data_IF_203956181199
#
_entry.id   IF_203956181199
#
_cell.length_a   1.000
_cell.length_b   1.000
_cell.length_c   1.000
_cell.angle_alpha   90.00
_cell.angle_beta   90.00
_cell.angle_gamma   90.00
#
_symmetry.space_group_name_H-M   'P 1'
#
loop_
_entity.id
_entity.type
_entity.pdbx_description
1 polymer ?
#
# COMPACT_ATOMS: atom_id res chain seq x y z
N UNK A 1 -77.70 6.88 -28.32
CA UNK A 1 -76.38 7.43 -28.66
C UNK A 1 -75.51 7.92 -26.91
N UNK A 2 -74.67 6.47 -27.09
CA UNK A 2 -73.86 6.52 -25.67
C UNK A 2 -72.51 7.27 -26.30
N UNK A 3 -72.61 8.24 -25.21
CA UNK A 3 -71.09 8.67 -25.64
C UNK A 3 -69.76 8.24 -24.75
N UNK A 4 -68.96 7.72 -25.28
CA UNK A 4 -67.92 7.02 -24.54
C UNK A 4 -66.72 8.64 -24.15
N UNK A 5 -66.49 8.57 -22.85
CA UNK A 5 -65.80 9.39 -22.73
C UNK A 5 -64.31 8.51 -22.66
N UNK A 6 -63.37 8.98 -23.07
CA UNK A 6 -61.75 8.15 -23.44
C UNK A 6 -61.36 9.28 -22.73
N UNK A 7 -60.55 8.30 -21.22
CA UNK A 7 -60.18 9.19 -20.61
C UNK A 7 -58.48 8.78 -20.38
N UNK A 8 -57.64 9.70 -21.01
CA UNK A 8 -56.18 9.27 -21.19
C UNK A 8 -55.64 9.52 -19.84
N UNK A 9 -55.00 8.48 -19.19
CA UNK A 9 -54.41 8.52 -17.90
C UNK A 9 -52.97 9.01 -18.56
N UNK A 10 -52.42 9.72 -18.31
CA UNK A 10 -50.56 10.35 -18.31
C UNK A 10 -49.87 9.24 -17.33
N UNK A 11 -49.53 8.58 -17.68
CA UNK A 11 -48.09 8.08 -16.96
C UNK A 11 -46.97 9.22 -17.09
N UNK A 12 -46.52 10.00 -15.77
CA UNK A 12 -45.75 10.59 -15.53
C UNK A 12 -44.10 9.75 -14.86
N UNK A 13 -43.24 9.46 -16.04
CA UNK A 13 -41.98 8.53 -15.76
C UNK A 13 -41.32 9.73 -14.72
N UNK A 14 -41.25 9.50 -13.82
CA UNK A 14 -40.06 10.54 -12.61
C UNK A 14 -38.86 9.41 -13.13
N UNK A 15 -37.98 10.14 -14.12
CA UNK A 15 -36.79 9.81 -13.98
C UNK A 15 -36.11 10.90 -12.49
N UNK A 16 -35.86 9.52 -11.99
CA UNK A 16 -34.80 9.65 -10.86
C UNK A 16 -33.49 9.72 -11.26
N UNK A 17 -33.14 10.81 -11.82
CA UNK A 17 -31.71 11.35 -12.06
C UNK A 17 -31.08 11.04 -10.81
N UNK A 18 -30.01 9.83 -9.88
CA UNK A 18 -29.52 10.25 -9.42
C UNK A 18 -28.34 11.42 -9.93
N UNK A 19 -28.05 12.47 -8.91
CA UNK A 19 -27.21 13.36 -9.54
C UNK A 19 -25.63 12.72 -8.65
N UNK A 20 -24.78 12.04 -9.40
CA UNK A 20 -23.85 11.29 -9.54
C UNK A 20 -22.87 12.48 -8.50
N UNK A 21 -22.55 12.43 -7.22
CA UNK A 21 -21.89 13.12 -6.43
C UNK A 21 -20.59 13.89 -7.37
N UNK A 22 -20.15 14.73 -7.59
CA UNK A 22 -18.99 15.26 -8.15
C UNK A 22 -17.97 15.61 -6.62
N UNK A 23 -16.90 14.93 -6.71
CA UNK A 23 -15.76 14.93 -6.03
C UNK A 23 -14.51 16.19 -6.71
N UNK A 24 -13.53 16.47 -6.35
CA UNK A 24 -12.63 17.37 -6.30
C UNK A 24 -11.53 17.03 -5.71
N UNK A 25 -10.20 16.99 -6.22
CA UNK A 25 -8.54 16.94 -5.59
C UNK A 25 -8.56 17.77 -4.25
N UNK A 26 -8.82 18.91 -4.34
CA UNK A 26 -8.67 19.79 -3.31
C UNK A 26 -9.96 21.13 -3.58
N UNK A 27 -10.05 21.57 -2.48
CA UNK A 27 -11.03 22.86 -2.21
C UNK A 27 -10.68 24.15 -3.21
N UNK A 28 -11.80 24.31 -3.90
CA UNK A 28 -11.12 25.42 -5.07
C UNK A 28 -10.34 24.76 -6.79
N UNK A 29 -10.41 23.58 -6.34
CA UNK A 29 -9.39 23.02 -7.49
C UNK A 29 -10.95 23.14 -8.98
N UNK A 30 -10.53 23.23 -10.07
CA UNK A 30 -10.94 22.84 -11.32
C UNK A 30 -11.63 21.84 -11.63
N UNK A 31 -10.87 20.51 -10.98
CA UNK A 31 -11.03 18.99 -11.52
C UNK A 31 -12.45 18.91 -10.63
N UNK A 32 -12.97 18.13 -11.77
CA UNK A 32 -14.62 17.51 -11.13
C UNK A 32 -14.08 15.68 -11.86
N UNK A 33 -14.58 15.22 -10.76
CA UNK A 33 -14.50 13.69 -10.63
C UNK A 33 -15.99 13.09 -10.90
N UNK A 34 -16.00 12.22 -11.76
CA UNK A 34 -17.29 11.71 -11.44
C UNK A 34 -16.59 9.82 -11.07
N UNK A 35 -17.42 9.63 -10.23
CA UNK A 35 -17.22 7.99 -9.70
C UNK A 35 -17.26 7.10 -10.18
N UNK A 36 -16.75 6.09 -10.90
CA UNK A 36 -16.87 4.54 -11.79
C UNK A 36 -17.26 3.48 -11.05
N UNK A 37 -16.23 3.06 -10.34
CA UNK A 37 -16.10 2.61 -9.35
C UNK A 37 -15.07 3.09 -8.09
N UNK A 38 -15.83 2.68 -6.72
CA UNK A 38 -15.21 2.58 -5.56
C UNK A 38 -15.27 1.48 -4.34
N UNK A 39 -14.28 0.77 -4.35
CA UNK A 39 -14.22 -0.23 -3.54
C UNK A 39 -14.13 -0.15 -1.90
N UNK A 40 -14.76 -0.83 -1.15
CA UNK A 40 -15.10 -0.40 0.29
C UNK A 40 -13.89 -0.43 1.08
N UNK A 41 -13.35 0.71 1.99
CA UNK A 41 -12.13 0.03 2.56
C UNK A 41 -12.44 0.80 3.83
N UNK A 42 -11.57 0.52 4.87
CA UNK A 42 -11.71 0.63 6.15
C UNK A 42 -10.98 1.93 5.96
N UNK A 43 -10.68 2.56 7.59
CA UNK A 43 -10.54 4.33 7.90
C UNK A 43 -9.13 3.90 7.41
N UNK A 44 -8.57 5.68 6.85
CA UNK A 44 -6.72 5.55 6.57
C UNK A 44 -6.10 5.50 7.92
N UNK A 45 -5.07 4.61 7.93
CA UNK A 45 -4.15 4.84 9.68
C UNK A 45 -2.86 5.49 8.62
N UNK A 46 -2.31 6.17 10.02
CA UNK A 46 -1.16 6.93 9.95
C UNK A 46 0.37 5.88 10.14
N UNK A 47 1.12 5.79 9.55
CA UNK A 47 2.38 4.99 9.16
C UNK A 47 3.27 5.86 9.91
N UNK A 48 3.39 6.99 10.35
CA UNK A 48 3.75 8.32 11.12
C UNK A 48 5.07 8.67 10.35
N UNK A 49 6.07 8.03 11.26
CA UNK A 49 7.78 8.46 10.77
C UNK A 49 8.25 7.21 10.78
N UNK A 50 8.06 5.91 9.82
CA UNK A 50 8.32 4.89 9.50
C UNK A 50 8.52 4.31 7.99
N UNK A 51 9.19 3.56 7.96
CA UNK A 51 9.18 3.17 6.70
C UNK A 51 8.50 1.97 6.13
N UNK A 52 7.69 1.88 6.90
CA UNK A 52 6.26 0.59 6.89
C UNK A 52 5.65 0.65 5.89
N UNK A 53 5.20 1.27 5.04
CA UNK A 53 4.19 1.85 4.19
C UNK A 53 3.63 0.25 3.44
N UNK A 54 4.89 -0.74 2.70
CA UNK A 54 4.16 -1.48 2.62
C UNK A 54 3.41 -2.44 3.63
N UNK A 55 3.56 -2.31 4.72
CA UNK A 55 2.37 -2.88 5.86
C UNK A 55 1.06 -2.38 5.84
N UNK A 56 0.98 -1.33 5.89
CA UNK A 56 -0.36 -0.21 6.07
C UNK A 56 -1.08 -0.48 4.58
N UNK A 57 -0.18 -0.30 3.44
CA UNK A 57 -1.11 -0.56 2.50
C UNK A 57 -1.43 -1.89 1.91
N UNK A 58 -0.86 -2.66 2.32
CA UNK A 58 -0.81 -4.23 2.06
C UNK A 58 -2.24 -4.76 2.74
N UNK A 59 -2.28 -4.60 4.49
CA UNK A 59 -3.07 -4.59 5.19
C UNK A 59 -4.41 -3.74 4.41
N UNK A 60 -4.30 -2.68 4.54
CA UNK A 60 -5.32 -2.26 3.77
C UNK A 60 -6.35 -2.84 2.85
N UNK A 61 -5.34 -3.20 1.86
CA UNK A 61 -6.23 -4.20 0.77
C UNK A 61 -6.64 -5.42 1.17
N UNK A 62 -5.99 -6.08 2.19
CA UNK A 62 -6.49 -7.62 2.80
C UNK A 62 -8.03 -7.41 3.40
N UNK A 63 -7.82 -6.21 4.46
CA UNK A 63 -8.63 -5.98 4.92
C UNK A 63 -10.73 -5.64 3.81
N UNK A 64 -10.14 -5.39 2.73
CA UNK A 64 -10.94 -4.68 2.22
C UNK A 64 -11.27 -6.44 1.61
N UNK A 65 -10.03 -7.58 1.08
CA UNK A 65 -10.44 -8.09 0.60
C UNK A 65 -11.54 -8.98 1.62
N UNK A 66 -11.17 -9.07 2.77
CA UNK A 66 -12.08 -9.85 4.34
C UNK A 66 -13.25 -9.32 4.02
N UNK A 67 -13.49 -8.04 3.56
CA UNK A 67 -15.01 -7.47 3.43
C UNK A 67 -15.53 -8.25 2.45
N UNK A 68 -15.09 -8.45 1.17
CA UNK A 68 -15.55 -8.63 0.22
C UNK A 68 -15.87 -10.40 -0.37
N UNK A 69 -15.19 -11.11 0.61
CA UNK A 69 -15.46 -12.70 1.33
C UNK A 69 -16.10 -12.50 2.16
N UNK A 70 -17.19 -11.73 2.76
CA UNK A 70 -18.08 -11.75 3.51
C UNK A 70 -17.53 -11.96 5.20
N UNK A 71 -16.06 -11.93 5.38
CA UNK A 71 -15.30 -12.30 6.54
C UNK A 71 -15.60 -11.12 7.69
N UNK A 72 -16.26 -9.78 7.49
CA UNK A 72 -17.17 -8.39 8.12
C UNK A 72 -15.68 -7.61 7.74
N UNK A 73 -16.14 -6.33 8.63
CA UNK A 73 -15.01 -5.22 8.58
C UNK A 73 -14.09 -5.82 10.18
N UNK A 74 -13.00 -5.52 9.68
CA UNK A 74 -11.72 -6.04 10.39
C UNK A 74 -10.38 -4.24 10.37
N UNK A 75 -9.93 -4.01 11.54
CA UNK A 75 -8.60 -3.19 11.63
C UNK A 75 -7.60 -4.09 11.44
N UNK A 76 -6.71 -4.31 11.11
CA UNK A 76 -5.99 -5.52 11.74
C UNK A 76 -4.66 -4.38 11.98
N UNK A 77 -3.74 -5.66 12.62
CA UNK A 77 -2.77 -4.64 13.26
C UNK A 77 -1.10 -4.77 12.27
N UNK A 78 -0.83 -4.03 11.89
CA UNK A 78 0.45 -3.54 10.47
C UNK A 78 1.66 -3.62 11.55
N UNK A 79 1.85 -3.18 12.75
CA UNK A 79 2.95 -3.41 13.66
C UNK A 79 3.17 -5.02 13.76
N UNK A 80 2.09 -5.76 14.16
CA UNK A 80 2.70 -7.21 14.30
C UNK A 80 2.63 -7.70 13.10
N UNK A 81 2.96 -7.50 11.67
CA UNK A 81 3.29 -7.66 10.90
C UNK A 81 4.81 -7.03 10.62
N UNK A 82 5.22 -6.14 11.02
CA UNK A 82 6.16 -5.30 11.09
C UNK A 82 6.75 -5.64 12.19
N UNK A 83 6.79 -6.23 13.25
CA UNK A 83 7.69 -7.17 14.36
C UNK A 83 7.99 -8.39 13.64
N UNK A 84 7.08 -8.86 13.38
CA UNK A 84 7.75 -10.65 12.79
C UNK A 84 8.55 -10.39 11.74
N UNK A 85 8.29 -9.10 10.65
CA UNK A 85 8.65 -9.18 9.22
C UNK A 85 10.31 -8.57 10.15
N UNK A 86 10.49 -8.43 10.79
CA UNK A 86 12.25 -7.44 11.16
C UNK A 86 12.58 -8.58 11.89
N UNK A 87 12.50 -9.58 12.73
CA UNK A 87 12.77 -10.68 13.03
C UNK A 87 13.17 -11.46 12.23
N UNK A 88 12.36 -12.06 11.25
CA UNK A 88 13.10 -12.63 9.84
C UNK A 88 13.88 -12.14 9.36
N UNK A 89 13.76 -11.30 9.17
CA UNK A 89 15.03 -10.39 8.00
C UNK A 89 16.18 -10.15 8.80
N UNK A 90 16.32 -10.02 10.36
CA UNK A 90 17.30 -10.74 11.16
C UNK A 90 18.51 -11.47 10.88
N UNK A 91 17.00 -12.76 10.89
CA UNK A 91 17.79 -14.07 11.09
C UNK A 91 18.83 -14.21 9.14
N UNK A 92 17.63 -13.14 8.55
CA UNK A 92 18.17 -13.65 7.26
C UNK A 92 19.69 -13.39 6.68
N UNK A 93 19.43 -11.71 7.23
CA UNK A 93 20.38 -10.32 6.79
C UNK A 93 21.62 -11.23 7.79
N UNK A 94 21.56 -12.04 8.90
CA UNK A 94 22.77 -12.92 10.02
C UNK A 94 23.28 -14.01 8.61
N UNK A 95 22.03 -14.72 8.09
CA UNK A 95 22.14 -16.01 7.39
C UNK A 95 23.52 -15.52 5.85
N UNK A 96 22.55 -14.28 5.46
CA UNK A 96 23.56 -14.08 4.39
C UNK A 96 24.90 -12.56 4.91
N UNK A 97 25.39 -13.12 6.14
CA UNK A 97 26.32 -12.32 6.20
C UNK A 97 26.92 -10.72 5.61
N UNK A 98 25.32 -10.59 6.15
CA UNK A 98 25.37 -9.00 5.91
C UNK A 98 25.34 -8.15 4.50
N UNK A 99 24.67 -9.32 3.56
CA UNK A 99 24.74 -9.40 2.41
C UNK A 99 23.31 -8.94 1.46
N UNK A 100 22.36 -8.23 2.46
CA UNK A 100 21.17 -7.86 2.27
C UNK A 100 20.96 -7.16 2.69
N UNK A 101 19.90 -6.12 1.90
CA UNK A 101 19.34 -4.49 2.49
C UNK A 101 18.69 -5.15 3.96
N UNK A 102 18.93 -4.27 5.17
CA UNK A 102 18.48 -4.17 6.10
C UNK A 102 18.05 -2.88 5.88
N UNK A 103 16.73 -2.50 6.58
CA UNK A 103 16.08 -1.97 6.85
C UNK A 103 14.93 -1.94 7.27
N UNK A 104 14.02 -0.81 7.31
CA UNK A 104 12.26 -0.59 7.47
C UNK A 104 11.51 -0.85 5.75
N UNK A 105 11.96 -1.19 5.68
CA UNK A 105 11.03 -1.33 3.84
C UNK A 105 11.10 -2.64 4.39
N UNK A 106 9.89 -3.09 2.92
CA UNK A 106 9.35 -4.45 2.83
C UNK A 106 8.59 -4.23 1.47
N UNK A 107 8.40 -5.90 0.94
CA UNK A 107 7.44 -5.44 -0.47
C UNK A 107 5.95 -6.28 0.45
N UNK A 108 4.83 -6.38 -0.42
CA UNK A 108 3.59 -6.89 -0.12
C UNK A 108 3.54 -8.17 0.19
N UNK A 109 4.09 -9.08 -0.84
CA UNK A 109 4.53 -10.36 -0.23
C UNK A 109 4.86 -10.82 1.35
N UNK A 110 6.01 -9.85 1.95
CA UNK A 110 6.05 -10.05 3.53
C UNK A 110 4.69 -10.18 4.21
N UNK A 111 4.40 -9.66 3.79
CA UNK A 111 2.84 -9.57 4.17
C UNK A 111 1.98 -10.52 4.59
N UNK A 112 1.76 -11.23 2.96
CA UNK A 112 0.73 -12.76 2.73
C UNK A 112 2.02 -13.86 3.45
N UNK A 113 3.31 -13.78 3.13
CA UNK A 113 4.15 -14.90 4.29
C UNK A 113 3.62 -14.77 5.81
N UNK A 114 4.36 -13.28 6.54
CA UNK A 114 3.91 -13.33 7.40
C UNK A 114 2.46 -14.05 8.01
N UNK A 115 1.51 -12.75 7.54
CA UNK A 115 0.33 -13.71 7.98
C UNK A 115 0.22 -15.35 7.93
N UNK A 116 0.64 -16.08 6.85
CA UNK A 116 0.68 -17.47 6.72
C UNK A 116 1.63 -18.12 7.32
N UNK A 117 2.67 -17.25 7.97
CA UNK A 117 3.92 -18.14 9.15
C UNK A 117 3.29 -17.71 10.29
N UNK A 118 2.79 -16.71 10.89
CA UNK A 118 2.58 -16.25 12.03
C UNK A 118 1.27 -15.86 12.57
N UNK A 119 -0.07 -15.87 11.40
CA UNK A 119 -1.38 -15.20 11.42
C UNK A 119 -0.80 -13.85 11.52
N UNK A 120 -2.38 -13.19 11.95
CA UNK A 120 -2.71 -12.17 12.29
C UNK A 120 -3.35 -11.44 13.25
N UNK A 121 -3.60 -10.13 13.77
CA UNK A 121 -4.28 -10.16 15.19
C UNK A 121 -5.13 -8.77 14.73
N UNK A 122 -6.21 -8.54 15.13
CA UNK A 122 -6.61 -6.77 15.43
C UNK A 122 -5.47 -5.79 15.63
N UNK A 123 -5.96 -5.18 15.26
CA UNK A 123 -5.33 -3.48 15.72
C UNK A 123 -5.36 -3.11 17.10
N UNK A 124 -6.84 -3.60 17.62
CA UNK A 124 -7.08 -3.37 19.20
C UNK A 124 -5.94 -3.75 19.99
N UNK A 125 -5.89 -5.19 19.96
CA UNK A 125 -5.26 -6.42 20.20
C UNK A 125 -3.65 -5.99 20.61
N UNK A 126 -3.16 -5.79 19.28
CA UNK A 126 -1.45 -5.13 19.14
C UNK A 126 -1.43 -3.79 18.58
N UNK A 127 -1.07 -2.99 18.98
CA UNK A 127 -1.12 -1.84 18.42
C UNK A 127 0.88 -1.19 18.25
N UNK A 128 1.80 -2.07 18.56
CA UNK A 128 2.85 -1.82 18.26
C UNK A 128 3.47 -0.67 18.74
N UNK A 129 2.66 -0.08 19.66
CA UNK A 129 3.33 1.34 20.28
C UNK A 129 2.99 1.45 21.51
N UNK A 130 3.63 0.78 22.50
CA UNK A 130 3.45 0.52 23.85
C UNK A 130 3.57 2.20 24.57
N UNK A 131 4.27 2.91 23.96
CA UNK A 131 4.34 4.27 24.93
C UNK A 131 3.23 5.21 24.38
N UNK A 132 2.37 4.67 23.74
CA UNK A 132 0.98 5.21 22.89
C UNK A 132 1.44 7.20 22.89
N UNK A 133 2.57 6.75 22.12
CA UNK A 133 2.70 8.52 21.31
C UNK A 133 1.41 8.67 20.60
N UNK A 134 1.28 9.71 20.09
CA UNK A 134 0.28 10.09 19.34
C UNK A 134 0.63 9.28 17.53
N UNK A 135 1.87 9.61 17.07
CA UNK A 135 2.52 9.20 15.64
C UNK A 135 3.71 8.28 16.21
N UNK A 136 3.53 7.30 15.08
CA UNK A 136 4.59 6.00 15.25
C UNK A 136 5.91 7.15 14.97
N UNK A 137 7.18 6.49 15.14
CA UNK A 137 8.51 7.21 14.89
C UNK A 137 9.49 5.94 15.38
N UNK A 138 9.84 5.23 14.26
CA UNK A 138 11.02 3.93 14.36
C UNK A 138 12.12 4.76 13.80
N UNK A 139 12.89 5.93 13.95
CA UNK A 139 14.18 5.92 13.59
C UNK A 139 15.15 6.02 14.32
N UNK A 140 14.88 5.92 15.88
CA UNK A 140 15.65 4.83 16.79
C UNK A 140 15.85 3.69 16.41
N UNK A 141 14.33 3.07 16.40
CA UNK A 141 14.37 1.61 16.19
C UNK A 141 15.30 1.23 15.14
N UNK A 142 15.02 1.60 14.15
CA UNK A 142 15.55 1.14 12.59
C UNK A 142 17.15 0.97 12.66
N UNK A 143 18.18 2.01 13.83
CA UNK A 143 18.93 2.45 13.81
C UNK A 143 19.57 1.54 15.31
N UNK A 144 18.93 1.13 15.92
CA UNK A 144 19.31 0.06 17.18
C UNK A 144 19.46 -1.53 16.46
N UNK A 145 18.65 -1.78 15.57
CA UNK A 145 18.06 -3.48 14.86
C UNK A 145 19.02 -3.24 13.86
N UNK A 146 19.53 -2.29 13.30
CA UNK A 146 20.84 -2.25 12.49
C UNK A 146 21.85 -2.50 12.91
N UNK A 147 22.29 -1.73 13.85
CA UNK A 147 23.71 -1.62 14.96
C UNK A 147 23.60 -3.22 15.85
N UNK A 148 22.72 -3.60 15.67
CA UNK A 148 22.70 -5.10 16.62
C UNK A 148 23.10 -6.48 15.61
N UNK A 149 22.72 -5.87 14.49
CA UNK A 149 22.83 -7.47 12.99
C UNK A 149 23.87 -6.92 12.44
N UNK A 150 24.73 -5.95 12.64
CA UNK A 150 25.93 -5.56 11.96
C UNK A 150 26.95 -6.09 13.05
N UNK A 151 26.98 -5.46 14.22
CA UNK A 151 28.05 -6.24 15.41
C UNK A 151 27.78 -7.62 15.34
N UNK A 152 26.79 -8.62 15.16
CA UNK A 152 26.14 -10.02 15.26
C UNK A 152 27.30 -10.47 13.91
N UNK A 153 27.16 -9.69 12.57
CA UNK A 153 28.05 -10.16 11.18
C UNK A 153 29.08 -10.13 11.49
N UNK A 154 29.79 -8.74 11.98
CA UNK A 154 31.27 -8.35 11.75
C UNK A 154 31.64 -8.92 13.55
N UNK A 155 31.47 -9.59 14.30
CA UNK A 155 31.99 -10.47 15.54
C UNK A 155 32.96 -11.20 14.79
N UNK A 156 33.89 -11.35 15.39
CA UNK A 156 35.83 -11.39 14.96
C UNK A 156 35.42 -12.91 15.20
N UNK A 157 34.51 -13.75 16.28
CA UNK A 157 34.28 -14.75 16.78
C UNK A 157 34.39 -16.22 15.56
N UNK A 158 34.95 -17.31 16.00
CA UNK A 158 34.73 -18.52 14.74
C UNK A 158 33.57 -19.05 14.80
N UNK A 159 32.73 -18.80 16.29
CA UNK A 159 30.85 -19.43 15.98
C UNK A 159 30.77 -18.21 16.67
N UNK A 160 29.47 -18.20 16.19
CA UNK A 160 28.28 -17.36 16.52
C UNK A 160 27.41 -18.35 17.80
N UNK A 161 27.24 -17.70 18.51
CA UNK A 161 26.23 -18.24 20.07
C UNK A 161 24.90 -18.06 19.62
N UNK A 162 23.93 -19.05 19.99
CA UNK A 162 22.29 -18.65 19.58
C UNK A 162 21.71 -17.27 20.61
N UNK A 163 22.26 -16.58 21.42
CA UNK A 163 22.18 -15.74 22.14
C UNK A 163 21.75 -14.46 21.32
N UNK A 164 22.14 -14.02 20.10
CA UNK A 164 21.72 -13.15 19.50
C UNK A 164 20.15 -12.21 18.99
N UNK A 165 19.22 -13.79 18.92
CA UNK A 165 18.42 -13.30 17.95
C UNK A 165 17.72 -13.38 19.68
N UNK A 166 17.63 -14.41 20.66
CA UNK A 166 16.53 -13.87 22.00
C UNK A 166 17.24 -12.52 22.36
N UNK A 167 18.21 -11.45 22.49
CA UNK A 167 18.34 -10.17 22.80
C UNK A 167 17.57 -9.33 21.93
N UNK A 168 17.49 -9.79 20.71
CA UNK A 168 17.14 -9.07 19.31
C UNK A 168 15.51 -8.86 19.04
N UNK A 169 15.32 -10.30 19.86
CA UNK A 169 14.11 -10.14 19.90
C UNK A 169 13.43 -9.05 21.15
N UNK A 170 13.79 -9.23 22.36
CA UNK A 170 13.58 -8.46 23.31
C UNK A 170 13.65 -7.21 23.31
N UNK A 171 14.62 -6.51 22.22
CA UNK A 171 14.74 -4.99 21.88
C UNK A 171 13.29 -5.12 21.26
N UNK A 172 12.80 -5.73 20.15
CA UNK A 172 11.51 -5.84 19.20
C UNK A 172 10.45 -5.62 20.26
N UNK A 173 10.41 -6.11 21.68
CA UNK A 173 9.05 -6.59 22.07
C UNK A 173 9.48 -5.01 23.53
N UNK A 174 10.28 -4.46 23.41
CA UNK A 174 11.04 -2.86 24.17
C UNK A 174 9.87 -2.06 23.07
N UNK A 175 10.42 -1.86 21.99
CA UNK A 175 9.89 -0.80 21.02
C UNK A 175 8.54 -0.98 20.56
N UNK A 176 8.11 -2.31 20.11
CA UNK A 176 6.70 -2.64 19.74
C UNK A 176 5.88 -3.45 20.59
N UNK A 177 6.33 -3.85 21.87
CA UNK A 177 5.52 -4.87 22.61
C UNK A 177 5.68 -6.57 22.62
N UNK A 178 5.37 -7.11 23.21
CA UNK A 178 5.52 -8.55 23.37
C UNK A 178 3.70 -8.82 22.42
N UNK A 179 4.38 -10.21 21.53
CA UNK A 179 3.69 -10.31 20.63
C UNK A 179 2.47 -11.41 21.23
N UNK A 180 1.26 -11.06 21.16
CA UNK A 180 0.14 -11.94 21.97
C UNK A 180 0.27 -13.53 21.38
N UNK A 181 0.54 -14.08 22.24
CA UNK A 181 -0.20 -15.82 22.10
C UNK A 181 -1.49 -16.20 21.95
N UNK A 182 -1.98 -15.49 22.49
CA UNK A 182 -3.87 -15.73 22.99
C UNK A 182 -4.09 -14.18 23.22
N UNK A 183 -5.35 -13.86 22.77
CA UNK A 183 -6.34 -13.29 22.43
C UNK A 183 -7.74 -12.97 22.90
N UNK A 184 -8.29 -11.96 23.04
CA UNK A 184 -9.95 -12.50 23.20
C UNK A 184 -9.89 -10.89 21.99
N UNK A 185 -11.19 -11.79 21.35
CA UNK A 185 -11.95 -10.44 20.07
C UNK A 185 -13.28 -10.83 19.98
N UNK A 186 -14.09 -9.82 19.75
CA UNK A 186 -15.89 -10.04 20.30
C UNK A 186 -15.88 -11.20 21.26
N UNK A 187 -15.29 -11.04 22.18
CA UNK A 187 -15.78 -12.51 22.95
C UNK A 187 -15.71 -14.00 22.62
N UNK A 188 -14.61 -13.93 21.64
CA UNK A 188 -14.09 -15.55 21.38
C UNK A 188 -12.57 -15.36 21.84
N UNK A 189 -11.84 -16.28 22.35
CA UNK A 189 -10.48 -16.76 22.17
C UNK A 189 -10.24 -16.97 21.28
N UNK A 190 -9.08 -16.72 21.03
CA UNK A 190 -7.80 -16.61 19.64
C UNK A 190 -6.44 -16.85 19.84
N UNK A 191 -6.11 -17.80 18.94
CA UNK A 191 -4.84 -17.33 18.54
C UNK A 191 -4.49 -16.47 17.05
N UNK A 192 -3.25 -16.09 17.01
CA UNK A 192 -2.94 -15.25 15.47
C UNK A 192 -3.48 -16.17 14.32
N UNK A 193 -3.12 -17.28 14.54
CA UNK A 193 -3.42 -18.29 13.50
C UNK A 193 -4.70 -18.59 13.39
N UNK A 194 -5.61 -18.73 14.12
CA UNK A 194 -7.00 -19.46 14.62
C UNK A 194 -7.68 -18.03 14.04
N UNK A 195 -7.49 -16.92 14.36
CA UNK A 195 -8.16 -15.59 14.12
C UNK A 195 -8.00 -15.25 12.39
N UNK A 196 -6.59 -15.61 12.04
CA UNK A 196 -6.97 -15.69 11.06
C UNK A 196 -7.46 -16.40 9.95
N UNK A 197 -7.55 -17.84 10.09
CA UNK A 197 -8.61 -19.10 9.38
C UNK A 197 -10.23 -18.40 9.84
N UNK A 198 -10.70 -17.79 10.86
CA UNK A 198 -11.83 -17.31 11.10
C UNK A 198 -12.37 -15.72 9.84
N UNK A 199 -11.40 -15.44 9.27
CA UNK A 199 -11.71 -13.91 7.99
C UNK A 199 -11.87 -14.58 7.32
N UNK A 200 -11.90 -16.26 6.32
CA UNK A 200 -12.16 -16.53 5.33
C UNK A 200 -10.96 -15.63 3.96
N UNK A 201 -9.94 -15.60 4.46
CA UNK A 201 -8.50 -15.08 4.24
C UNK A 201 -7.46 -16.14 3.55
N UNK A 202 -7.34 -16.23 2.06
CA UNK A 202 -6.24 -17.55 2.07
C UNK A 202 -5.07 -16.85 1.47
N UNK A 203 -3.81 -16.10 1.96
CA UNK A 203 -2.35 -15.77 1.87
C UNK A 203 -2.07 -16.53 0.37
N UNK A 204 -2.12 -17.63 0.46
CA UNK A 204 -2.49 -18.02 -1.15
C UNK A 204 -2.45 -17.44 -2.60
N UNK A 205 -3.99 -16.73 -2.17
CA UNK A 205 -4.91 -16.78 -3.36
C UNK A 205 -4.50 -15.81 -4.46
N UNK A 206 -2.99 -15.04 -3.68
CA UNK A 206 -3.17 -13.46 -4.20
C UNK A 206 -1.62 -13.83 -5.13
N UNK A 207 -1.69 -12.85 -6.30
CA UNK A 207 -0.29 -12.85 -7.26
C UNK A 207 -0.22 -11.40 -7.01
N UNK A 208 1.41 -11.24 -7.56
CA UNK A 208 2.23 -10.12 -7.68
C UNK A 208 2.40 -10.21 -8.91
N UNK A 209 2.08 -8.93 -9.75
CA UNK A 209 2.55 -8.26 -11.33
C UNK A 209 3.28 -7.54 -11.06
N UNK A 210 3.87 -7.29 -11.93
CA UNK A 210 5.38 -6.57 -12.39
C UNK A 210 5.21 -6.04 -14.13
N UNK A 211 5.83 -5.18 -14.49
CA UNK A 211 6.17 -5.14 -15.49
C UNK A 211 7.30 -4.66 -16.42
N UNK A 212 8.22 -5.15 -17.05
CA UNK A 212 9.62 -5.03 -17.18
C UNK A 212 10.19 -5.67 -18.33
N UNK A 213 10.94 -4.91 -19.11
CA UNK A 213 11.14 -5.52 -20.47
C UNK A 213 12.93 -6.36 -20.12
N UNK A 214 13.05 -6.38 -19.47
CA UNK A 214 15.12 -6.78 -19.03
C UNK A 214 14.56 -8.36 -18.56
N UNK A 215 13.44 -8.97 -17.97
CA UNK A 215 12.90 -10.22 -18.49
C UNK A 215 12.01 -11.02 -19.04
N UNK A 216 11.79 -12.20 -19.73
CA UNK A 216 10.84 -12.48 -20.48
C UNK A 216 9.35 -12.12 -20.00
N UNK A 217 8.39 -11.30 -20.77
CA UNK A 217 6.72 -11.46 -20.31
C UNK A 217 6.15 -12.71 -20.05
N UNK A 218 5.30 -12.85 -19.40
CA UNK A 218 4.57 -14.30 -18.92
C UNK A 218 5.14 -14.94 -18.24
N UNK A 219 6.21 -14.67 -17.55
CA UNK A 219 7.09 -16.15 -16.49
C UNK A 219 7.35 -14.87 -15.15
N UNK A 220 7.83 -15.54 -13.88
CA UNK A 220 7.86 -15.10 -13.20
C UNK A 220 9.83 -14.97 -13.36
N UNK A 221 10.00 -13.62 -12.37
CA UNK A 221 11.26 -13.26 -12.37
C UNK A 221 11.86 -12.61 -10.60
N UNK A 222 12.31 -13.03 -10.09
CA UNK A 222 12.84 -12.43 -8.74
C UNK A 222 13.02 -10.65 -8.62
N UNK A 223 12.14 -10.33 -8.37
CA UNK A 223 11.91 -8.38 -8.78
C UNK A 223 13.11 -7.73 -7.90
N UNK A 224 14.38 -6.91 -8.66
CA UNK A 224 14.85 -6.49 -8.52
C UNK A 224 15.06 -5.05 -7.78
N UNK A 225 14.22 -5.05 -6.42
CA UNK A 225 14.14 -4.09 -5.88
C UNK A 225 15.01 -4.36 -4.20
N UNK A 226 15.60 -3.07 -3.48
CA UNK A 226 16.19 -3.80 -2.47
C UNK A 226 15.14 -4.07 -1.35
N UNK A 227 14.22 -3.47 -1.36
CA UNK A 227 13.17 -3.84 -0.56
C UNK A 227 12.66 -5.40 -0.42
N UNK A 228 12.98 -5.95 -1.38
CA UNK A 228 12.66 -7.80 -1.64
C UNK A 228 13.64 -8.53 -1.20
N UNK A 229 13.64 -8.52 -0.07
CA UNK A 229 14.71 -8.77 1.18
C UNK A 229 14.38 -10.59 1.07
N UNK A 230 13.63 -10.97 0.98
CA UNK A 230 13.26 -12.32 0.68
C UNK A 230 13.29 -13.04 -0.68
N UNK A 231 13.75 -11.89 -1.69
CA UNK A 231 14.00 -12.69 -2.94
C UNK A 231 12.96 -13.44 -3.76
N UNK A 232 11.90 -12.75 -3.23
CA UNK A 232 10.74 -13.33 -4.11
C UNK A 232 10.57 -12.92 -5.44
N UNK A 233 9.78 -13.63 -6.21
CA UNK A 233 9.27 -14.00 -7.57
C UNK A 233 7.95 -13.31 -7.90
N UNK A 234 7.53 -12.17 -9.36
CA UNK A 234 6.75 -11.61 -9.87
C UNK A 234 6.23 -12.08 -10.67
N UNK A 235 5.16 -12.24 -11.03
CA UNK A 235 4.82 -12.11 -12.58
C UNK A 235 5.19 -11.25 -13.24
N UNK A 236 5.55 -11.04 -14.75
CA UNK A 236 5.87 -10.22 -15.71
C UNK A 236 4.58 -9.99 -16.52
N UNK A 237 4.34 -9.25 -17.17
CA UNK A 237 3.39 -8.66 -18.00
C UNK A 237 3.92 -7.61 -18.78
N UNK A 238 3.43 -7.50 -19.90
CA UNK A 238 3.42 -5.98 -20.86
C UNK A 238 2.28 -5.20 -19.92
N UNK A 239 3.03 -3.80 -20.04
CA UNK A 239 2.60 -2.83 -19.26
C UNK A 239 1.04 -2.40 -19.34
N UNK A 240 0.54 -2.49 -20.83
CA UNK A 240 -0.81 -2.01 -21.43
C UNK A 240 -1.46 -3.60 -20.75
N UNK A 241 -1.10 -4.99 -20.99
CA UNK A 241 -1.73 -6.11 -20.41
C UNK A 241 -2.10 -5.78 -18.54
N UNK A 242 -1.09 -5.25 -17.82
CA UNK A 242 -1.15 -5.25 -16.37
C UNK A 242 -2.19 -3.78 -16.27
N UNK A 243 -2.24 -2.44 -17.02
CA UNK A 243 -3.28 -1.83 -16.93
C UNK A 243 -4.71 -2.37 -16.87
N UNK A 244 -4.68 -3.27 -18.07
CA UNK A 244 -6.14 -4.14 -18.34
C UNK A 244 -6.27 -4.82 -17.46
N UNK A 245 -5.34 -5.51 -16.51
CA UNK A 245 -5.97 -6.31 -15.78
C UNK A 245 -6.02 -5.25 -13.81
N UNK A 246 -5.67 -4.29 -14.08
CA UNK A 246 -5.65 -3.64 -13.05
C UNK A 246 -7.23 -2.62 -12.87
N UNK A 247 -7.89 -2.87 -14.35
CA UNK A 247 -8.86 -1.79 -14.58
C UNK A 247 -9.49 -3.02 -14.77
N UNK A 248 -9.61 -4.21 -15.23
CA UNK A 248 -10.79 -5.20 -14.84
C UNK A 248 -11.06 -5.65 -13.17
N UNK A 249 -9.63 -5.64 -12.52
CA UNK A 249 -10.21 -6.21 -11.37
C UNK A 249 -10.75 -5.34 -10.39
N UNK A 250 -10.55 -3.67 -10.68
CA UNK A 250 -11.35 -2.59 -10.03
C UNK A 250 -12.85 -2.58 -10.51
N UNK A 251 -13.36 -2.57 -11.89
CA UNK A 251 -14.51 -2.92 -12.41
C UNK A 251 -15.08 -4.50 -11.96
N UNK A 252 -15.00 -5.74 -11.25
CA UNK A 252 -14.95 -6.63 -10.63
C UNK A 252 -14.76 -6.39 -9.01
N UNK A 253 -15.18 -5.40 -7.97
CA UNK A 253 -14.75 -5.10 -7.13
C UNK A 253 -13.60 -6.10 -6.27
N UNK A 254 -12.52 -5.70 -7.09
CA UNK A 254 -11.06 -6.41 -6.69
C UNK A 254 -10.68 -5.08 -6.40
N UNK A 255 -9.76 -4.26 -4.81
CA UNK A 255 -8.89 -3.75 -5.00
C UNK A 255 -7.32 -4.30 -4.92
N UNK A 256 -6.16 -3.62 -5.21
CA UNK A 256 -4.89 -3.51 -4.43
C UNK A 256 -4.21 -2.73 -4.46
N UNK A 257 -2.79 -3.84 -3.39
CA UNK A 257 -1.90 -3.43 -3.36
C UNK A 257 -0.97 -2.65 -4.21
N UNK A 258 -0.37 -1.25 -4.44
CA UNK A 258 0.12 -0.91 -5.16
C UNK A 258 1.94 -0.27 -5.37
N UNK A 259 3.00 -0.65 -5.57
CA UNK A 259 4.27 -0.15 -4.97
C UNK A 259 4.22 1.28 -6.17
N UNK A 260 4.80 2.20 -5.63
CA UNK A 260 5.21 3.11 -6.72
C UNK A 260 6.31 3.98 -6.20
N UNK A 261 6.60 5.11 -6.97
CA UNK A 261 7.76 6.11 -7.31
C UNK A 261 7.00 7.84 -6.69
N UNK A 262 6.45 7.91 -5.09
CA UNK A 262 6.05 9.24 -4.61
C UNK A 262 6.59 10.25 -4.76
N UNK A 263 8.25 10.03 -4.73
CA UNK A 263 9.43 11.33 -5.12
C UNK A 263 8.66 11.83 -6.58
N UNK A 264 8.47 11.29 -7.28
CA UNK A 264 7.99 12.21 -9.10
C UNK A 264 7.31 13.78 -8.69
N UNK A 265 7.87 14.10 -9.21
CA UNK A 265 7.67 15.94 -9.81
C UNK A 265 5.80 15.65 -9.67
N UNK A 266 5.05 15.27 -10.22
CA UNK A 266 3.80 15.04 -10.54
C UNK A 266 2.41 14.40 -9.43
N UNK A 267 3.48 13.49 -8.62
CA UNK A 267 2.89 13.40 -7.34
C UNK A 267 2.54 14.23 -6.27
N UNK A 268 1.45 14.72 -5.82
CA UNK A 268 1.20 15.94 -4.29
C UNK A 268 0.34 15.24 -3.44
N UNK A 269 0.29 15.09 -2.63
CA UNK A 269 -0.31 14.35 -1.78
C UNK A 269 -0.73 15.36 -0.92
N UNK A 270 -0.71 16.77 -0.76
CA UNK A 270 -1.48 18.00 0.17
C UNK A 270 -2.34 18.58 -1.30
N UNK A 271 -2.18 17.91 -2.98
CA UNK A 271 -3.22 18.14 -3.67
C UNK A 271 -4.31 17.47 -3.91
N UNK A 272 -3.70 16.33 -3.51
CA UNK A 272 -4.66 15.23 -3.37
C UNK A 272 -4.37 14.66 -5.05
N UNK A 273 -3.56 14.50 -5.64
CA UNK A 273 -3.35 14.30 -7.04
C UNK A 273 -1.92 13.89 -7.73
N UNK A 274 -1.92 13.05 -8.46
CA UNK A 274 -1.01 12.06 -8.71
C UNK A 274 -1.09 12.11 -10.85
N UNK A 275 0.17 12.73 -11.24
CA UNK A 275 -0.22 12.73 -12.71
C UNK A 275 0.87 13.09 -13.32
N UNK A 276 1.15 12.68 -14.55
CA UNK A 276 2.07 13.14 -15.39
C UNK A 276 2.14 14.06 -16.47
N UNK A 277 2.67 15.25 -16.38
CA UNK A 277 2.30 16.12 -17.17
C UNK A 277 3.26 16.52 -18.20
N UNK A 278 2.93 16.94 -19.32
CA UNK A 278 3.87 16.64 -20.99
C UNK A 278 4.94 18.05 -20.47
N UNK A 279 4.90 19.23 -19.67
CA UNK A 279 5.34 19.85 -19.15
C UNK A 279 5.70 19.79 -17.73
N UNK A 280 6.84 19.35 -17.18
CA UNK A 280 7.08 18.98 -15.99
C UNK A 280 7.81 20.20 -15.03
N UNK A 281 8.12 20.85 -15.94
CA UNK A 281 9.30 22.10 -15.87
C UNK A 281 8.34 23.73 -15.41
N UNK A 282 7.09 23.20 -15.01
CA UNK A 282 6.30 24.41 -13.93
C UNK A 282 6.06 23.64 -12.76
N UNK A 283 6.10 22.77 -12.34
CA UNK A 283 5.88 22.44 -10.95
C UNK A 283 7.72 22.50 -10.07
N UNK A 284 7.12 23.87 -9.15
CA UNK A 284 8.18 24.41 -8.04
C UNK A 284 8.50 23.52 -6.95
N UNK A 285 9.41 22.66 -7.00
CA UNK A 285 9.69 22.12 -5.90
C UNK A 285 10.30 22.92 -4.69
N UNK A 286 9.66 23.03 -3.20
CA UNK A 286 10.47 23.86 -2.26
C UNK A 286 10.64 22.66 -1.03
N UNK A 287 11.84 21.93 -0.35
CA UNK A 287 12.04 21.06 0.63
C UNK A 287 12.86 19.96 -0.07
N UNK A 288 12.56 18.87 0.30
CA UNK A 288 12.97 17.51 -0.17
C UNK A 288 12.17 16.75 -0.12
N UNK A 289 11.93 15.80 -0.81
CA UNK A 289 11.03 14.51 -0.25
C UNK A 289 11.81 13.49 0.19
N UNK A 290 11.24 13.24 1.53
CA UNK A 290 11.24 11.92 2.47
C UNK A 290 10.33 10.70 2.61
N UNK A 291 10.66 9.99 1.87
CA UNK A 291 9.31 8.44 1.57
C UNK A 291 9.19 7.81 2.46
N UNK A 292 9.90 8.11 3.42
CA UNK A 292 9.89 7.33 5.27
C UNK A 292 9.27 7.95 5.76
N UNK A 293 9.25 9.24 5.55
CA UNK A 293 8.11 9.66 6.42
C UNK A 293 7.22 10.89 6.13
N UNK A 294 5.43 10.41 6.49
CA UNK A 294 4.39 11.24 5.77
C UNK A 294 4.04 12.53 6.30
N UNK A 295 5.25 13.09 7.07
CA UNK A 295 5.11 14.64 7.50
C UNK A 295 6.74 15.67 6.53
N UNK A 296 6.83 14.95 5.48
CA UNK A 296 8.34 15.59 5.23
C UNK A 296 8.61 15.46 3.54
N UNK A 297 7.44 15.63 3.02
CA UNK A 297 7.12 15.38 1.90
C UNK A 297 7.56 16.61 1.28
N UNK A 298 8.16 17.10 0.08
CA UNK A 298 8.65 18.47 -0.74
C UNK A 298 6.65 19.33 -1.09
N UNK A 299 6.91 20.94 -0.68
CA UNK A 299 5.72 21.16 -1.67
C UNK A 299 5.86 21.45 -3.09
N UNK A 300 4.70 20.89 -3.40
CA UNK A 300 4.63 21.16 -5.01
C UNK A 300 4.15 22.17 -5.33
N UNK A 301 4.31 23.33 -5.74
CA UNK A 301 3.57 24.39 -6.53
C UNK A 301 3.03 24.16 -8.09
N UNK A 302 2.47 24.42 -8.32
CA UNK A 302 1.95 24.28 -10.29
C UNK A 302 0.19 24.02 -10.40
N UNK A 303 0.02 24.61 -11.34
CA UNK A 303 -1.51 25.04 -11.88
C UNK A 303 -1.93 23.30 -12.45
N UNK A 304 -0.84 22.64 -12.77
CA UNK A 304 -1.40 21.15 -12.86
C UNK A 304 -2.17 20.92 -12.40
N UNK A 305 -2.11 20.70 -10.58
CA UNK A 305 -3.04 19.91 -9.43
C UNK A 305 -4.46 21.06 -9.39
N UNK A 306 -4.61 21.86 -10.19
CA UNK A 306 -5.99 23.54 -10.24
C UNK A 306 -6.46 22.86 -10.99
N UNK A 307 -6.50 22.48 -12.39
CA UNK A 307 -7.33 22.70 -13.38
C UNK A 307 -6.59 20.92 -14.63
N UNK A 308 -7.26 20.66 -14.88
CA UNK A 308 -7.00 19.45 -16.06
C UNK A 308 -5.85 19.87 -16.98
N UNK A 309 -4.68 19.16 -17.15
CA UNK A 309 -3.89 19.44 -18.39
C UNK A 309 -3.62 18.15 -19.03
N UNK A 310 -2.66 18.57 -20.07
CA UNK A 310 -2.12 17.24 -21.02
C UNK A 310 -1.08 16.67 -20.08
N UNK A 311 -0.99 14.84 -20.49
CA UNK A 311 -0.32 13.90 -19.64
C UNK A 311 0.61 13.26 -20.77
N UNK A 312 2.01 12.96 -20.59
CA UNK A 312 2.52 12.37 -20.92
C UNK A 312 2.02 10.76 -21.23
N UNK A 313 2.24 10.46 -22.91
CA UNK A 313 2.02 8.91 -22.96
C UNK A 313 3.02 7.74 -22.70
N UNK A 314 2.91 7.67 -21.56
CA UNK A 314 4.11 6.19 -20.76
C UNK A 314 4.15 5.24 -21.93
N UNK A 315 5.46 4.71 -22.37
CA UNK A 315 5.56 3.75 -22.95
C UNK A 315 6.58 2.71 -22.17
N UNK A 316 6.33 1.28 -22.59
CA UNK A 316 7.21 0.45 -21.73
C UNK A 316 8.40 0.72 -21.62
N UNK A 317 8.97 1.37 -22.50
CA UNK A 317 10.53 1.96 -23.09
C UNK A 317 10.89 2.81 -22.17
N UNK A 318 9.97 3.42 -21.95
CA UNK A 318 9.95 5.03 -20.42
C UNK A 318 9.67 4.15 -19.25
N UNK A 319 8.97 3.52 -18.71
CA UNK A 319 9.00 2.82 -17.86
C UNK A 319 10.55 2.08 -17.41
N UNK A 320 10.84 1.05 -18.41
CA UNK A 320 12.26 0.28 -18.19
C UNK A 320 13.35 1.37 -17.96
N UNK A 321 13.13 2.15 -18.73
CA UNK A 321 14.51 3.23 -18.83
C UNK A 321 14.35 4.22 -17.08
N UNK A 322 13.33 4.40 -17.21
CA UNK A 322 13.20 5.00 -15.92
C UNK A 322 13.52 3.97 -14.13
N UNK A 323 13.37 3.61 -14.21
CA UNK A 323 13.91 1.93 -13.42
C UNK A 323 15.14 1.93 -13.62
N UNK A 324 15.97 1.68 -14.96
CA UNK A 324 17.56 0.83 -15.27
C UNK A 324 18.25 2.23 -15.06
N UNK A 325 18.23 3.37 -14.52
CA UNK A 325 18.36 4.58 -14.32
C UNK A 325 18.61 5.43 -13.17
N UNK A 326 17.41 4.86 -12.76
CA UNK A 326 17.05 5.60 -10.66
C UNK A 326 16.03 6.47 -10.73
N UNK A 327 15.42 7.09 -12.17
CA UNK A 327 14.71 8.12 -12.61
C UNK A 327 13.34 7.56 -11.77
N UNK A 328 12.84 6.40 -11.59
CA UNK A 328 11.53 5.70 -10.81
C UNK A 328 11.96 5.19 -10.05
N UNK A 329 12.06 4.86 -8.64
CA UNK A 329 12.23 3.90 -7.57
C UNK A 329 10.95 3.29 -6.76
N UNK A 330 11.32 2.10 -6.55
CA UNK A 330 10.38 2.03 -5.26
C UNK A 330 10.21 2.31 -3.71
N UNK A 331 9.78 3.79 -3.52
CA UNK A 331 9.50 3.89 -2.39
C UNK A 331 8.71 3.74 -1.61
N UNK A 332 7.39 3.81 -2.09
CA UNK A 332 6.00 3.70 -1.40
C UNK A 332 5.04 3.09 -1.44
N UNK A 333 4.43 2.32 -0.67
CA UNK A 333 3.18 1.55 -1.27
C UNK A 333 2.01 2.31 -0.60
N UNK A 334 1.05 1.99 -1.88
CA UNK A 334 -0.58 2.40 -1.50
C UNK A 334 -1.78 1.40 -1.75
N UNK A 335 -2.82 1.64 -1.49
CA UNK A 335 -3.71 0.65 -1.87
C UNK A 335 -4.37 1.66 -2.57
N UNK A 336 -5.02 0.96 -4.14
CA UNK A 336 -5.98 1.42 -5.00
C UNK A 336 -7.23 0.80 -4.88
N UNK A 337 -8.54 1.70 -5.00
CA UNK A 337 -9.79 1.13 -4.28
C UNK A 337 -10.70 1.24 -5.11
N UNK A 338 -10.28 2.24 -6.36
CA UNK A 338 -11.58 2.70 -7.66
C UNK A 338 -10.99 2.99 -8.89
N UNK A 339 -11.91 3.48 -9.48
CA UNK A 339 -11.90 4.31 -10.86
C UNK A 339 -12.47 5.47 -10.76
N UNK A 340 -12.24 6.38 -11.35
CA UNK A 340 -12.61 7.99 -11.57
C UNK A 340 -12.16 8.58 -12.92
N UNK A 341 -13.50 9.34 -13.59
CA UNK A 341 -12.86 10.03 -14.57
C UNK A 341 -13.23 11.17 -14.06
N UNK A 342 -12.73 12.23 -14.88
CA UNK A 342 -12.46 13.88 -14.82
C UNK A 342 -13.74 14.63 -16.13
N UNK A 343 -13.99 15.79 -16.13
CA UNK A 343 -14.61 16.63 -16.64
C UNK A 343 -14.64 16.57 -18.12
N UNK A 344 -13.06 15.66 -18.68
CA UNK A 344 -12.90 15.45 -20.07
C UNK A 344 -13.26 14.26 -20.31
N UNK A 345 -13.49 13.25 -19.46
CA UNK A 345 -13.76 12.20 -19.16
C UNK A 345 -12.57 11.11 -19.30
N UNK A 346 -11.07 11.55 -19.25
CA UNK A 346 -10.25 11.28 -18.56
C UNK A 346 -9.71 10.53 -17.26
N UNK A 347 -9.45 9.08 -17.33
CA UNK A 347 -9.57 8.28 -16.38
C UNK A 347 -8.58 8.45 -15.37
N UNK A 348 -9.01 8.07 -13.88
CA UNK A 348 -7.86 8.15 -12.83
C UNK A 348 -8.02 7.10 -11.92
N UNK A 349 -7.40 7.20 -11.25
CA UNK A 349 -7.38 5.95 -9.89
C UNK A 349 -7.71 6.30 -8.79
N UNK A 350 -8.69 6.09 -7.67
CA UNK A 350 -8.70 6.56 -6.24
C UNK A 350 -7.86 5.37 -5.38
N UNK A 351 -6.60 6.47 -5.23
CA UNK A 351 -5.68 5.25 -4.05
C UNK A 351 -5.80 6.01 -2.85
N UNK A 352 -5.74 5.04 -1.73
CA UNK A 352 -6.11 5.16 0.22
C UNK A 352 -4.25 4.95 0.18
N UNK A 353 -4.07 6.53 0.90
CA UNK A 353 -2.56 6.59 1.17
C UNK A 353 -2.76 6.28 2.61
N UNK A 354 -1.15 5.95 3.35
CA UNK A 354 -1.00 5.67 4.86
C UNK A 354 -0.27 6.91 5.38
N UNK A 355 -0.89 8.36 5.01
CA UNK A 355 0.03 9.15 5.74
C UNK A 355 -1.03 9.98 6.37
N UNK A 356 -2.13 9.74 7.09
CA UNK A 356 -3.14 10.15 7.48
C UNK A 356 -4.39 11.03 6.81
N UNK A 357 -5.22 11.66 7.40
CA UNK A 357 -6.31 12.24 6.73
C UNK A 357 -5.57 14.03 7.01
#
# INVERSE_FOLDING_TARGET
MNKITLTAALAVFFINANAQELITNKKGSEYLFTVVTDIEATEVQSQGRTGTCWSFSALSFIESEIMRLGGGKHELSEMFIVRNTYSDKAEQYVRMHGNLNFGPGGAFHDVTEMIKEHGIVPLDVYTGNPTNEEKFNHGELDQVLLGMVDAVVEAKQKTLTPLWRPAYEAVLDTYLGEKPEQFSYNGKQYTPKSFTKSLNFNPEDYVYIASFTHHPFYEEFVLEVPDNWMMKSVYNVPMEEMMEVIDHALMNDYSMAWASDVSEEGFSFRDGLALVPIDGANIKKTGKDNKNYSDAGAVKESTVFDAPCEEKEITQEMRQKAFDNYETTDDHGMHVTGIVKDQTGKKYYIVKNSWGT
#
